data_IF_047095546400
#
_entry.id   IF_047095546400
#
_cell.length_a   1.000
_cell.length_b   1.000
_cell.length_c   1.000
_cell.angle_alpha   90.00
_cell.angle_beta   90.00
_cell.angle_gamma   90.00
#
_symmetry.space_group_name_H-M   'P 1'
#
loop_
_entity.id
_entity.type
_entity.pdbx_description
1 polymer ?
#
# COMPACT_ATOMS: atom_id res chain seq x y z
N UNK A 1 -10.10 -22.15 -37.48
CA UNK A 1 -9.41 -22.96 -36.34
C UNK A 1 -10.18 -23.18 -35.24
N UNK A 2 -10.80 -21.93 -34.63
CA UNK A 2 -11.62 -21.80 -33.55
C UNK A 2 -12.83 -22.66 -33.58
N UNK A 3 -13.80 -23.92 -34.27
CA UNK A 3 -14.39 -24.20 -34.60
C UNK A 3 -13.90 -25.94 -34.05
N UNK A 4 -12.75 -26.18 -34.15
CA UNK A 4 -12.47 -27.23 -34.12
C UNK A 4 -11.61 -27.71 -32.66
N UNK A 5 -11.11 -26.77 -32.25
CA UNK A 5 -10.94 -26.64 -30.56
C UNK A 5 -12.07 -27.04 -29.79
N UNK A 6 -13.16 -26.68 -30.11
CA UNK A 6 -14.51 -27.09 -29.02
C UNK A 6 -15.10 -28.78 -29.68
N UNK A 7 -14.53 -28.89 -30.59
CA UNK A 7 -15.23 -30.60 -30.54
C UNK A 7 -14.05 -31.28 -29.82
N UNK A 8 -12.90 -31.19 -29.87
CA UNK A 8 -11.70 -31.51 -29.01
C UNK A 8 -12.04 -32.29 -27.38
N UNK A 9 -12.90 -30.68 -27.04
CA UNK A 9 -13.10 -30.61 -25.47
C UNK A 9 -14.28 -31.40 -25.38
N UNK A 10 -15.37 -31.42 -26.14
CA UNK A 10 -16.86 -32.64 -25.86
C UNK A 10 -16.09 -33.95 -25.85
N UNK A 11 -15.10 -34.07 -26.59
CA UNK A 11 -15.02 -35.60 -26.87
C UNK A 11 -14.38 -36.35 -25.46
N UNK A 12 -13.39 -35.01 -25.05
CA UNK A 12 -12.53 -35.37 -23.72
C UNK A 12 -13.70 -36.26 -22.59
N UNK A 13 -14.42 -35.38 -22.28
CA UNK A 13 -16.11 -35.65 -21.96
C UNK A 13 -16.35 -36.94 -21.58
N UNK A 14 -16.89 -37.40 -22.14
CA UNK A 14 -17.56 -38.74 -22.41
C UNK A 14 -16.63 -40.08 -22.09
N UNK A 15 -15.72 -40.03 -21.90
CA UNK A 15 -14.81 -41.29 -21.67
C UNK A 15 -14.54 -41.49 -20.31
N UNK A 16 -15.47 -40.82 -19.39
CA UNK A 16 -15.26 -40.88 -17.93
C UNK A 16 -16.35 -41.85 -16.99
N UNK A 17 -17.33 -42.21 -17.65
CA UNK A 17 -18.23 -42.92 -17.18
C UNK A 17 -18.36 -44.58 -17.29
N UNK A 18 -17.28 -45.13 -17.82
CA UNK A 18 -17.46 -46.84 -17.76
C UNK A 18 -16.32 -47.61 -16.69
N UNK A 19 -16.70 -48.05 -16.39
CA UNK A 19 -15.21 -49.07 -14.82
C UNK A 19 -16.45 -49.51 -13.64
N UNK A 20 -17.33 -49.74 -13.37
CA UNK A 20 -17.09 -50.75 -12.29
C UNK A 20 -18.84 -51.30 -12.47
N UNK A 21 -18.56 -52.66 -12.94
CA UNK A 21 -19.00 -54.33 -12.28
C UNK A 21 -18.38 -55.46 -11.98
N UNK A 22 -17.71 -55.62 -11.04
CA UNK A 22 -18.36 -57.16 -11.37
C UNK A 22 -18.12 -57.64 -9.33
N UNK A 23 -19.33 -58.27 -9.30
CA UNK A 23 -19.18 -58.96 -7.82
C UNK A 23 -18.49 -60.08 -7.69
N UNK A 24 -18.17 -60.53 -6.17
CA UNK A 24 -18.05 -61.84 -6.18
C UNK A 24 -18.57 -62.32 -4.20
N UNK A 25 -19.77 -62.65 -3.64
CA UNK A 25 -20.49 -63.11 -2.54
C UNK A 25 -19.34 -63.78 -1.57
N UNK A 26 -19.87 -63.04 -0.08
CA UNK A 26 -19.92 -63.68 0.96
C UNK A 26 -18.99 -65.01 1.51
N UNK A 27 -18.72 -65.25 2.89
CA UNK A 27 -19.69 -65.30 3.97
C UNK A 27 -19.68 -64.39 5.33
N UNK A 28 -20.87 -64.18 6.26
CA UNK A 28 -20.62 -63.65 7.30
C UNK A 28 -19.40 -64.28 8.60
N UNK A 29 -19.88 -63.36 9.53
CA UNK A 29 -19.47 -63.76 10.98
C UNK A 29 -20.22 -62.44 11.62
N UNK A 30 -20.64 -62.80 12.55
CA UNK A 30 -21.62 -61.75 13.64
C UNK A 30 -21.09 -60.98 14.27
N UNK A 31 -21.80 -59.85 14.64
CA UNK A 31 -21.61 -58.24 15.57
C UNK A 31 -21.12 -58.64 17.07
N UNK A 32 -20.39 -57.58 17.37
CA UNK A 32 -21.70 -56.83 18.10
C UNK A 32 -21.96 -55.28 17.81
N UNK A 33 -23.08 -54.46 18.42
CA UNK A 33 -23.28 -53.38 18.44
C UNK A 33 -22.08 -52.01 19.42
N UNK A 34 -21.88 -51.42 18.36
CA UNK A 34 -21.58 -50.41 19.48
C UNK A 34 -22.70 -48.75 18.45
N UNK A 35 -22.69 -48.16 19.84
CA UNK A 35 -23.62 -47.42 20.03
C UNK A 35 -23.63 -45.97 19.48
N UNK A 36 -24.48 -45.69 18.54
CA UNK A 36 -25.17 -44.27 17.46
C UNK A 36 -24.77 -43.08 18.80
N UNK A 37 -23.13 -43.01 18.33
CA UNK A 37 -23.17 -41.29 19.60
C UNK A 37 -23.97 -40.22 18.46
N UNK A 38 -25.84 -39.53 19.04
CA UNK A 38 -25.81 -38.94 18.74
C UNK A 38 -24.91 -37.79 18.11
N UNK A 39 -24.39 -36.93 17.22
CA UNK A 39 -24.54 -36.07 16.55
C UNK A 39 -24.40 -34.82 17.44
N UNK A 40 -24.05 -34.17 18.44
CA UNK A 40 -24.51 -33.12 18.67
C UNK A 40 -24.99 -32.07 17.60
N UNK A 41 -26.05 -31.33 17.38
CA UNK A 41 -26.19 -30.28 15.74
C UNK A 41 -25.51 -29.35 16.52
N UNK A 42 -24.03 -29.04 15.42
CA UNK A 42 -23.73 -27.77 15.40
C UNK A 42 -24.22 -26.56 15.72
N UNK A 43 -24.01 -26.56 16.72
CA UNK A 43 -24.33 -24.56 16.83
C UNK A 43 -24.15 -23.26 15.28
N UNK A 44 -25.77 -23.39 15.15
CA UNK A 44 -25.25 -22.47 13.72
C UNK A 44 -24.94 -20.94 14.83
N UNK A 45 -23.50 -20.96 13.86
CA UNK A 45 -23.21 -19.39 14.92
C UNK A 45 -24.05 -18.51 13.67
N UNK A 46 -24.85 -17.28 14.38
CA UNK A 46 -25.34 -16.29 14.41
C UNK A 46 -25.13 -15.89 12.97
N UNK A 47 -25.88 -15.79 11.97
CA UNK A 47 -25.53 -15.07 10.77
C UNK A 47 -25.08 -14.10 11.18
N UNK A 48 -24.29 -12.97 10.31
CA UNK A 48 -23.22 -12.16 10.63
C UNK A 48 -24.46 -11.33 10.19
N UNK A 49 -24.63 -10.04 10.88
CA UNK A 49 -25.21 -8.96 10.00
C UNK A 49 -24.63 -7.81 10.03
N UNK A 50 -24.66 -7.28 8.74
CA UNK A 50 -24.07 -6.17 7.87
C UNK A 50 -23.11 -6.55 7.01
N UNK A 51 -22.43 -5.94 6.64
CA UNK A 51 -21.68 -5.53 5.39
C UNK A 51 -19.87 -4.58 5.75
N UNK A 52 -18.79 -4.75 4.63
CA UNK A 52 -17.79 -3.99 5.31
C UNK A 52 -17.81 -3.44 3.65
N UNK A 53 -17.20 -1.97 3.57
CA UNK A 53 -16.96 -1.16 2.07
C UNK A 53 -15.71 -0.54 2.08
N UNK A 54 -15.01 -1.18 2.29
CA UNK A 54 -13.21 -0.26 1.85
C UNK A 54 -13.29 0.20 0.83
N UNK A 55 -13.00 1.68 0.69
CA UNK A 55 -12.61 2.50 -0.39
C UNK A 55 -10.72 2.57 0.18
N UNK A 56 -10.29 1.33 -0.60
CA UNK A 56 -8.71 1.36 -0.64
C UNK A 56 -7.95 2.75 -1.51
N UNK A 57 -6.79 3.16 -0.82
CA UNK A 57 -5.95 4.30 -1.54
C UNK A 57 -4.77 3.49 -2.33
N UNK A 58 -4.75 2.04 -2.20
CA UNK A 58 -3.06 1.80 -2.89
C UNK A 58 -3.68 0.93 -3.90
N UNK A 59 -3.24 1.41 -5.40
CA UNK A 59 -3.84 0.60 -6.69
C UNK A 59 -3.00 -0.62 -6.57
N UNK A 60 -1.83 -0.43 -6.18
CA UNK A 60 -0.95 -1.57 -6.17
C UNK A 60 -1.02 -2.55 -5.14
N UNK A 61 -2.14 -2.93 -4.34
CA UNK A 61 -2.58 -3.36 -3.50
C UNK A 61 -3.84 -4.32 -3.33
N UNK A 62 -4.30 -3.52 -4.92
CA UNK A 62 -5.90 -3.70 -5.33
C UNK A 62 -6.57 -5.42 -4.99
N UNK A 63 -5.54 -6.35 -5.52
CA UNK A 63 -5.26 -7.67 -6.03
C UNK A 63 -5.42 -8.51 -4.80
N UNK A 64 -4.35 -8.08 -3.83
CA UNK A 64 -4.14 -8.37 -2.12
C UNK A 64 -5.49 -8.09 -1.49
N UNK A 65 -5.83 -7.09 -1.52
CA UNK A 65 -7.32 -6.44 -0.74
C UNK A 65 -8.51 -7.25 -1.31
N UNK A 66 -8.89 -7.58 -2.43
CA UNK A 66 -9.80 -8.36 -3.09
C UNK A 66 -9.85 -10.00 -2.63
N UNK A 67 -8.78 -10.64 -2.35
CA UNK A 67 -8.34 -11.65 -1.99
C UNK A 67 -8.25 -11.63 -0.93
N UNK A 68 -8.27 -10.90 0.21
CA UNK A 68 -8.14 -10.39 1.82
C UNK A 68 -9.90 -10.92 2.18
N UNK A 69 -10.29 -9.73 0.94
CA UNK A 69 -11.66 -9.68 1.05
C UNK A 69 -12.51 -11.05 0.98
N UNK A 70 -12.47 -11.43 -0.09
CA UNK A 70 -13.13 -12.84 -0.55
C UNK A 70 -12.94 -13.60 0.72
N UNK A 71 -11.76 -14.00 1.57
CA UNK A 71 -11.47 -15.17 2.60
C UNK A 71 -12.22 -14.71 3.56
N UNK A 72 -12.22 -13.21 4.18
CA UNK A 72 -12.59 -13.22 5.39
C UNK A 72 -14.27 -13.23 5.43
N UNK A 73 -14.96 -12.75 4.21
CA UNK A 73 -16.16 -13.50 4.07
C UNK A 73 -16.69 -14.85 4.27
N UNK A 74 -16.00 -15.64 3.34
CA UNK A 74 -16.12 -17.22 3.49
C UNK A 74 -15.75 -17.08 4.78
N UNK A 75 -14.74 -17.10 5.60
CA UNK A 75 -14.87 -17.06 6.97
C UNK A 75 -15.62 -16.84 8.43
N UNK A 76 -16.34 -15.75 7.78
CA UNK A 76 -17.70 -15.23 8.89
C UNK A 76 -18.82 -14.68 8.54
N UNK A 77 -18.95 -15.05 6.80
CA UNK A 77 -20.18 -14.77 6.63
C UNK A 77 -20.72 -13.42 6.52
N UNK A 78 -19.72 -12.83 6.40
CA UNK A 78 -19.13 -10.52 6.56
C UNK A 78 -18.96 -10.22 4.60
N UNK A 79 -20.57 -9.60 4.03
CA UNK A 79 -19.87 -9.54 2.97
C UNK A 79 -18.72 -8.22 3.27
N UNK A 80 -17.25 -8.34 2.31
CA UNK A 80 -16.64 -7.15 2.35
C UNK A 80 -16.35 -6.73 0.85
N UNK A 81 -16.78 -5.51 0.37
CA UNK A 81 -16.54 -5.09 -0.56
C UNK A 81 -15.12 -3.98 -0.68
N UNK A 82 -14.60 -3.91 -1.96
CA UNK A 82 -13.16 -3.32 -2.07
C UNK A 82 -13.46 -2.75 -3.01
N UNK A 83 -13.17 -1.47 -3.12
CA UNK A 83 -13.12 -0.06 -3.87
C UNK A 83 -12.01 0.16 -4.60
N UNK A 84 -11.43 0.16 -5.22
CA UNK A 84 -10.14 0.80 -5.46
C UNK A 84 -10.19 2.27 -5.98
N UNK A 85 -9.35 3.66 -5.35
CA UNK A 85 -9.40 4.42 -6.42
C UNK A 85 -8.45 4.80 -7.03
N UNK A 86 -8.12 4.99 -8.21
CA UNK A 86 -7.32 5.88 -9.03
C UNK A 86 -6.19 6.39 -8.41
N UNK A 87 -4.98 6.02 -9.16
CA UNK A 87 -3.95 6.71 -8.46
C UNK A 87 -3.70 7.92 -8.34
N UNK A 88 -3.62 9.46 -7.40
CA UNK A 88 -4.06 10.15 -7.41
C UNK A 88 -5.28 11.14 -7.33
N UNK A 89 -6.36 10.34 -7.22
CA UNK A 89 -7.51 10.54 -7.39
C UNK A 89 -8.37 10.63 -5.52
N UNK A 90 -7.75 9.47 -4.96
CA UNK A 90 -8.21 9.30 -3.58
C UNK A 90 -9.29 10.30 -3.02
N UNK A 91 -9.19 11.38 -2.65
CA UNK A 91 -9.51 12.40 -2.13
C UNK A 91 -10.93 12.95 -2.66
N UNK A 92 -10.91 12.83 -3.78
CA UNK A 92 -12.26 13.04 -4.89
C UNK A 92 -12.78 12.03 -4.61
N UNK A 93 -12.29 10.71 -5.02
CA UNK A 93 -13.12 9.26 -4.89
C UNK A 93 -13.54 9.57 -3.58
N UNK A 94 -12.98 9.84 -2.78
CA UNK A 94 -13.21 9.43 -1.36
C UNK A 94 -15.06 10.28 -0.51
N UNK A 95 -14.99 11.78 -1.45
CA UNK A 95 -16.08 12.73 -0.90
C UNK A 95 -17.17 12.09 -2.00
N UNK A 96 -16.70 11.69 -3.04
CA UNK A 96 -17.78 11.01 -4.01
C UNK A 96 -18.76 9.76 -3.52
N UNK A 97 -17.98 9.10 -2.65
CA UNK A 97 -18.54 8.07 -2.47
C UNK A 97 -18.63 8.10 -0.77
N UNK A 98 -18.45 9.14 0.06
CA UNK A 98 -19.09 10.26 1.56
C UNK A 98 -20.71 10.76 0.83
N UNK A 99 -20.62 10.87 0.14
CA UNK A 99 -22.14 11.49 -0.91
C UNK A 99 -23.17 10.72 -0.80
N UNK A 100 -22.66 9.66 -0.78
CA UNK A 100 -23.92 7.78 -0.76
C UNK A 100 -24.72 7.66 0.17
N UNK A 101 -24.64 8.41 1.37
CA UNK A 101 -25.16 8.18 2.49
C UNK A 101 -24.63 6.32 3.42
N UNK A 102 -26.04 6.45 3.33
CA UNK A 102 -25.89 4.70 3.97
C UNK A 102 -25.17 3.87 2.80
N UNK A 103 -24.65 4.06 1.75
CA UNK A 103 -23.87 2.96 0.79
C UNK A 103 -22.42 3.73 1.11
N UNK A 104 -21.66 5.08 1.79
CA UNK A 104 -20.70 5.25 1.47
C UNK A 104 -19.71 3.91 2.49
N UNK A 105 -18.56 3.99 2.25
CA UNK A 105 -17.49 3.53 2.61
C UNK A 105 -17.54 3.36 4.48
N UNK A 106 -17.29 2.27 4.86
CA UNK A 106 -17.38 1.79 6.28
C UNK A 106 -16.24 1.80 6.63
N UNK A 107 -14.86 1.60 5.92
CA UNK A 107 -13.35 1.69 5.93
C UNK A 107 -13.01 2.69 5.07
N UNK A 108 -11.84 3.69 5.34
CA UNK A 108 -11.78 4.69 4.89
C UNK A 108 -10.38 5.00 5.37
N UNK A 109 -9.85 6.12 4.67
CA UNK A 109 -8.48 6.82 4.65
C UNK A 109 -8.52 7.99 5.33
N UNK A 110 -8.20 8.42 6.34
CA UNK A 110 -8.03 9.52 6.63
C UNK A 110 -6.49 10.26 6.66
N UNK A 111 -5.69 9.67 6.42
CA UNK A 111 -4.29 10.01 5.80
C UNK A 111 -3.55 10.58 6.69
N UNK A 112 -3.93 11.89 7.12
CA UNK A 112 -3.15 12.76 8.21
C UNK A 112 -4.06 13.32 9.36
N UNK A 113 -3.77 14.87 10.13
CA UNK A 113 -4.70 14.93 10.62
C UNK A 113 -5.25 15.98 10.44
N UNK A 114 -5.10 16.70 8.40
CA UNK A 114 -6.11 17.25 7.96
C UNK A 114 -7.25 16.66 7.44
N UNK A 115 -6.79 15.34 7.17
CA UNK A 115 -7.86 14.66 7.01
C UNK A 115 -9.20 14.03 8.17
N UNK A 116 -8.31 14.14 9.29
CA UNK A 116 -9.25 13.83 10.62
C UNK A 116 -10.02 15.46 10.64
N UNK A 117 -9.41 16.43 10.27
CA UNK A 117 -10.68 17.92 10.01
C UNK A 117 -11.72 17.88 9.29
N UNK A 118 -11.22 16.95 8.09
CA UNK A 118 -12.33 17.07 7.04
C UNK A 118 -13.52 15.71 8.21
N UNK A 119 -13.24 14.57 8.23
CA UNK A 119 -13.64 13.34 8.09
C UNK A 119 -13.95 12.52 9.28
N UNK A 120 -13.34 13.85 10.35
CA UNK A 120 -13.63 13.25 11.95
C UNK A 120 -14.94 12.56 12.67
N UNK A 121 -16.18 13.55 12.07
CA UNK A 121 -17.44 13.52 12.14
C UNK A 121 -18.12 12.24 11.66
N UNK A 122 -17.35 11.44 10.97
CA UNK A 122 -17.62 10.25 10.57
C UNK A 122 -16.71 8.88 10.78
N UNK A 123 -15.57 9.35 11.27
CA UNK A 123 -14.56 8.09 12.30
C UNK A 123 -15.58 7.57 13.38
N UNK A 124 -15.24 6.37 13.78
CA UNK A 124 -15.83 5.61 14.97
C UNK A 124 -14.29 6.09 16.13
N UNK A 125 -15.27 6.12 17.43
CA UNK A 125 -13.58 6.29 18.14
C UNK A 125 -13.31 5.49 18.27
N UNK A 126 -12.10 4.95 18.47
CA UNK A 126 -11.59 3.65 18.69
C UNK A 126 -10.74 3.51 20.37
N UNK A 127 -10.94 4.39 20.89
CA UNK A 127 -10.77 4.66 22.27
C UNK A 127 -11.33 3.37 22.89
N UNK A 128 -10.65 2.73 23.59
CA UNK A 128 -10.95 1.11 24.36
C UNK A 128 -11.43 0.14 24.03
N UNK A 129 -11.16 0.15 22.29
CA UNK A 129 -11.48 -1.07 21.66
C UNK A 129 -10.69 -1.84 21.79
N UNK A 130 -10.99 -2.97 21.20
CA UNK A 130 -10.08 -4.26 21.12
C UNK A 130 -9.17 -4.23 19.96
N UNK A 131 -9.17 -3.76 18.93
CA UNK A 131 -8.03 -3.10 18.17
C UNK A 131 -7.16 -2.26 18.37
N UNK A 132 -7.83 -1.17 19.33
CA UNK A 132 -7.14 -0.21 19.44
C UNK A 132 -5.95 -0.76 21.13
N UNK A 133 -6.51 -1.37 21.33
CA UNK A 133 -6.05 -2.47 22.53
C UNK A 133 -3.90 -3.11 22.09
N UNK A 134 -4.44 -3.62 20.71
CA UNK A 134 -3.27 -4.30 19.84
C UNK A 134 -2.04 -3.80 19.66
N UNK A 135 -2.56 -2.32 19.38
CA UNK A 135 -1.41 -1.32 19.07
C UNK A 135 -0.45 -1.31 19.94
N UNK A 136 1.24 -1.16 19.46
CA UNK A 136 1.83 -1.29 20.31
C UNK A 136 2.39 0.44 20.30
N UNK A 137 1.95 1.46 19.98
CA UNK A 137 2.55 2.67 19.76
C UNK A 137 1.63 3.17 18.82
N UNK A 138 1.39 4.91 19.75
CA UNK A 138 -0.04 6.05 19.15
C UNK A 138 0.51 6.91 18.01
N UNK A 139 1.76 6.54 17.86
CA UNK A 139 2.82 7.23 16.78
C UNK A 139 2.11 7.43 15.45
N UNK A 140 1.46 6.88 15.04
CA UNK A 140 0.72 6.54 14.05
C UNK A 140 -0.52 6.74 14.03
N UNK A 141 -1.16 7.06 15.14
CA UNK A 141 -2.39 7.35 15.45
C UNK A 141 -3.02 8.96 15.03
N UNK A 142 -4.59 9.15 14.72
CA UNK A 142 -4.70 9.97 14.14
C UNK A 142 -5.70 10.42 15.96
N UNK A 143 -5.52 11.90 16.33
CA UNK A 143 -6.60 11.88 17.30
C UNK A 143 -7.41 13.35 16.94
N UNK A 144 -9.19 13.25 17.09
CA UNK A 144 -10.43 14.46 16.72
C UNK A 144 -9.38 15.52 17.98
N UNK A 145 -9.85 17.19 17.89
CA UNK A 145 -9.34 17.69 19.10
C UNK A 145 -10.03 17.10 20.60
N UNK A 146 -11.06 16.45 20.56
CA UNK A 146 -11.37 15.82 21.66
C UNK A 146 -10.56 14.82 22.63
N UNK A 147 -9.95 14.58 21.93
CA UNK A 147 -8.99 13.70 22.21
C UNK A 147 -9.20 11.97 22.16
N UNK A 148 -10.65 11.69 21.25
CA UNK A 148 -10.69 10.82 20.70
C UNK A 148 -9.69 9.92 19.54
N UNK A 149 -9.97 8.87 19.47
CA UNK A 149 -9.26 8.07 18.60
C UNK A 149 -9.61 8.07 17.14
N UNK A 150 -9.48 8.63 16.36
CA UNK A 150 -10.54 8.76 14.59
C UNK A 150 -9.53 7.75 13.80
N UNK A 151 -8.83 7.80 14.09
CA UNK A 151 -8.26 6.37 12.77
C UNK A 151 -6.53 5.80 13.86
N UNK A 152 -7.07 4.73 13.29
CA UNK A 152 -5.37 3.73 13.81
C UNK A 152 -4.85 3.52 12.72
N UNK A 153 -3.15 3.40 12.86
CA UNK A 153 -2.28 3.62 11.90
C UNK A 153 -2.03 1.70 11.48
N UNK A 154 -2.53 1.39 10.54
CA UNK A 154 -2.27 -0.43 10.52
C UNK A 154 -0.73 -0.57 9.64
N UNK A 155 -0.59 0.76 9.06
CA UNK A 155 0.76 -0.10 8.16
C UNK A 155 1.78 1.79 8.28
N UNK A 156 3.04 1.30 8.46
CA UNK A 156 3.97 2.50 8.18
C UNK A 156 4.97 2.02 7.25
N UNK A 157 5.25 3.64 6.29
CA UNK A 157 5.90 3.28 4.80
C UNK A 157 7.27 4.46 5.19
N UNK A 158 8.48 3.61 5.25
CA UNK A 158 9.63 4.43 5.26
C UNK A 158 9.97 4.65 3.88
N UNK A 159 10.77 5.82 3.70
CA UNK A 159 11.42 6.83 2.45
C UNK A 159 12.83 6.47 2.74
N UNK A 160 13.54 6.50 1.69
CA UNK A 160 14.98 6.77 1.84
C UNK A 160 15.73 6.46 0.29
N UNK A 161 16.95 6.31 0.09
CA UNK A 161 17.92 6.22 -1.39
C UNK A 161 17.56 4.57 -1.59
N UNK A 162 17.10 4.81 -2.59
CA UNK A 162 16.94 2.93 -3.25
C UNK A 162 18.39 3.16 -4.06
N UNK A 163 19.05 1.79 -3.73
CA UNK A 163 20.62 1.68 -4.15
C UNK A 163 20.38 0.56 -5.10
N UNK A 164 20.38 0.80 -6.74
CA UNK A 164 20.95 -0.69 -7.59
C UNK A 164 22.55 -0.54 -7.18
N UNK A 165 22.81 -1.60 -6.69
CA UNK A 165 24.21 -2.47 -6.11
C UNK A 165 25.03 -2.76 -7.26
N UNK A 166 24.42 -3.31 -8.37
CA UNK A 166 24.74 -3.69 -9.52
C UNK A 166 25.32 -2.75 -10.37
N UNK A 167 24.53 -1.66 -10.53
CA UNK A 167 24.93 -0.46 -10.97
C UNK A 167 25.94 0.49 -10.53
N UNK A 168 25.73 0.57 -8.93
CA UNK A 168 27.05 1.46 -8.18
C UNK A 168 28.14 0.39 -8.61
N UNK A 169 28.56 -0.95 -8.45
CA UNK A 169 29.59 -1.37 -8.66
C UNK A 169 30.44 -1.34 -10.56
N UNK A 170 29.41 -1.71 -11.03
CA UNK A 170 29.90 -1.34 -12.52
C UNK A 170 30.71 0.41 -12.61
N UNK A 171 29.93 1.19 -11.71
CA UNK A 171 30.62 2.80 -11.81
C UNK A 171 32.01 2.94 -10.87
N UNK A 172 32.19 1.32 -9.97
CA UNK A 172 33.39 1.55 -9.74
C UNK A 172 33.00 1.74 -8.15
N UNK A 173 32.29 1.75 -7.51
CA UNK A 173 31.26 1.95 -6.06
C UNK A 173 31.35 1.35 -5.46
N UNK A 174 30.85 1.01 -4.06
CA UNK A 174 30.41 0.27 -2.98
C UNK A 174 29.50 0.87 -2.14
N UNK A 175 28.42 0.50 -1.48
CA UNK A 175 27.35 0.98 -0.31
C UNK A 175 28.64 1.51 0.72
N UNK A 176 29.47 0.87 0.76
CA UNK A 176 30.52 1.13 1.82
C UNK A 176 31.52 2.53 1.56
N UNK A 177 31.54 3.03 0.20
CA UNK A 177 32.08 4.48 -0.42
C UNK A 177 31.31 5.68 0.69
N UNK A 178 29.92 5.27 0.43
CA UNK A 178 28.99 6.29 1.05
C UNK A 178 28.80 6.34 2.43
N UNK A 179 28.91 6.77 3.16
CA UNK A 179 29.50 6.99 4.71
C UNK A 179 27.92 8.49 5.17
N UNK A 180 28.33 9.33 4.35
CA UNK A 180 27.52 10.67 4.78
C UNK A 180 27.10 11.15 3.43
N UNK A 181 26.71 12.12 3.47
CA UNK A 181 25.98 13.21 2.41
C UNK A 181 27.31 14.08 1.62
N UNK A 182 28.90 14.22 2.19
CA UNK A 182 29.49 14.66 1.34
C UNK A 182 29.72 13.63 0.17
N UNK A 183 30.41 12.35 1.07
CA UNK A 183 30.88 10.78 0.15
C UNK A 183 29.59 11.05 -0.92
N UNK A 184 27.91 10.72 -0.27
CA UNK A 184 26.96 10.88 -1.38
C UNK A 184 27.27 11.55 -2.61
N UNK A 185 27.29 12.90 -2.27
CA UNK A 185 27.45 13.98 -3.06
C UNK A 185 28.73 13.15 -4.28
N UNK A 186 30.12 13.14 -4.18
CA UNK A 186 30.84 13.06 -4.46
C UNK A 186 30.74 11.77 -5.87
N UNK A 187 30.05 10.70 -5.14
CA UNK A 187 29.69 9.42 -5.66
C UNK A 187 28.69 9.89 -7.04
N UNK A 188 27.68 10.69 -6.24
CA UNK A 188 26.59 11.00 -7.73
C UNK A 188 26.88 11.70 -8.37
N UNK A 189 27.68 13.03 -8.30
CA UNK A 189 28.64 13.94 -9.44
C UNK A 189 29.44 13.21 -10.04
N UNK A 190 30.46 12.56 -9.42
CA UNK A 190 30.91 11.28 -10.59
C UNK A 190 30.13 10.17 -11.37
N UNK A 191 29.04 9.52 -11.09
CA UNK A 191 28.61 8.96 -12.28
C UNK A 191 27.71 9.93 -13.12
N UNK A 192 27.22 10.60 -12.86
CA UNK A 192 26.53 12.02 -13.51
C UNK A 192 27.54 12.21 -14.57
N UNK A 193 28.93 12.79 -14.05
CA UNK A 193 29.71 13.43 -14.68
C UNK A 193 30.56 12.30 -16.30
N UNK A 194 30.11 10.91 -15.62
CA UNK A 194 30.56 9.75 -16.65
C UNK A 194 29.13 9.07 -17.38
N UNK A 195 27.59 9.54 -16.99
CA UNK A 195 26.49 8.83 -17.49
C UNK A 195 26.66 8.27 -18.73
N UNK A 196 27.49 9.23 -19.98
CA UNK A 196 27.17 8.61 -21.28
C UNK A 196 28.28 7.45 -21.43
N UNK A 197 29.56 7.62 -20.72
CA UNK A 197 29.86 6.07 -20.54
C UNK A 197 29.77 5.09 -19.90
N UNK A 198 28.77 5.08 -18.69
CA UNK A 198 28.39 4.12 -18.27
C UNK A 198 26.77 3.47 -18.57
N UNK A 199 25.89 4.32 -19.40
CA UNK A 199 25.10 3.72 -20.01
C UNK A 199 24.13 4.36 -18.81
N UNK A 200 24.14 4.88 -17.79
CA UNK A 200 23.43 5.37 -16.65
C UNK A 200 23.74 6.36 -15.95
N UNK A 201 22.93 7.36 -15.32
CA UNK A 201 22.65 8.14 -14.58
C UNK A 201 22.68 7.94 -13.06
N UNK A 202 23.12 8.81 -11.96
CA UNK A 202 23.40 8.28 -10.36
C UNK A 202 21.66 8.88 -10.02
N UNK A 203 20.84 9.57 -10.46
CA UNK A 203 19.64 9.34 -9.92
C UNK A 203 18.94 9.11 -10.89
N UNK A 204 17.79 7.80 -11.07
CA UNK A 204 16.27 8.61 -11.74
C UNK A 204 15.54 9.70 -11.04
N UNK A 205 15.12 11.05 -11.46
CA UNK A 205 14.30 11.81 -11.01
C UNK A 205 13.02 11.63 -11.52
N UNK A 206 12.30 11.49 -9.73
CA UNK A 206 10.53 11.53 -10.51
C UNK A 206 10.45 12.88 -10.65
N UNK A 207 9.62 12.94 -11.69
CA UNK A 207 9.30 14.24 -12.87
C UNK A 207 8.37 15.33 -11.23
N UNK A 208 8.04 16.25 -11.82
CA UNK A 208 7.80 17.53 -10.70
C UNK A 208 6.33 17.92 -11.19
N UNK A 209 5.83 16.81 -12.40
CA UNK A 209 4.07 17.02 -12.58
C UNK A 209 3.23 16.90 -11.53
N UNK A 210 1.79 16.55 -11.77
CA UNK A 210 1.08 16.38 -10.51
C UNK A 210 0.41 15.56 -10.11
N UNK A 211 0.85 14.45 -10.98
CA UNK A 211 1.02 12.91 -10.16
C UNK A 211 2.08 12.65 -9.78
N UNK A 212 3.61 13.28 -10.34
CA UNK A 212 5.02 12.42 -9.46
C UNK A 212 5.62 13.20 -8.54
N UNK A 213 5.22 14.92 -8.55
CA UNK A 213 5.71 16.10 -7.99
C UNK A 213 5.79 15.99 -5.98
N UNK A 214 5.11 14.86 -5.36
CA UNK A 214 5.16 14.23 -4.33
C UNK A 214 6.24 13.50 -3.48
N UNK A 215 6.60 12.98 -4.55
CA UNK A 215 7.62 12.33 -4.54
C UNK A 215 9.11 12.76 -3.91
N UNK A 216 9.25 14.25 -4.23
CA UNK A 216 10.21 15.25 -4.26
C UNK A 216 10.04 15.76 -3.15
N UNK A 217 8.45 16.82 -3.07
CA UNK A 217 8.15 17.75 -2.09
C UNK A 217 7.49 16.97 -0.63
N UNK A 218 7.02 15.91 -0.66
CA UNK A 218 6.63 15.15 0.21
C UNK A 218 7.18 14.65 1.46
N UNK A 219 8.38 13.96 0.30
CA UNK A 219 9.64 12.88 0.94
C UNK A 219 10.87 13.75 1.31
N UNK A 220 11.67 14.19 0.09
CA UNK A 220 12.99 15.04 0.19
C UNK A 220 12.96 16.47 0.83
N UNK A 221 11.83 17.57 0.09
CA UNK A 221 12.09 18.79 0.26
C UNK A 221 11.03 19.20 1.68
N UNK A 222 10.70 17.73 2.61
CA UNK A 222 9.54 17.92 3.55
C UNK A 222 10.68 18.10 4.57
N UNK A 223 12.06 17.31 4.46
CA UNK A 223 12.80 16.93 5.74
C UNK A 223 13.58 18.03 6.45
N UNK A 224 13.96 19.20 5.66
CA UNK A 224 14.35 20.53 6.31
C UNK A 224 13.15 21.16 6.87
N UNK A 225 12.29 20.96 6.79
CA UNK A 225 11.31 21.66 7.64
C UNK A 225 11.05 20.72 8.73
N UNK A 226 10.91 19.41 8.61
CA UNK A 226 10.70 18.67 10.01
C UNK A 226 11.91 18.52 10.78
N UNK A 227 12.74 19.05 10.30
CA UNK A 227 13.96 19.16 11.21
C UNK A 227 13.99 20.54 11.93
N UNK A 228 13.41 21.93 11.33
CA UNK A 228 13.38 22.48 11.74
C UNK A 228 12.13 22.77 12.88
N UNK A 229 10.80 22.14 12.44
CA UNK A 229 10.10 22.14 13.16
C UNK A 229 10.21 21.07 15.23
N UNK A 230 10.84 20.36 14.64
CA UNK A 230 11.54 19.54 15.80
C UNK A 230 12.39 20.10 16.88
N UNK A 231 13.31 20.76 16.30
CA UNK A 231 14.36 22.17 16.87
C UNK A 231 13.44 23.20 17.62
N UNK A 232 12.41 23.46 17.23
CA UNK A 232 11.81 24.79 17.32
C UNK A 232 10.65 24.16 18.21
N UNK A 233 10.71 22.79 18.55
CA UNK A 233 9.38 22.63 19.23
C UNK A 233 7.77 22.90 18.96
N UNK A 234 7.80 23.24 17.67
CA UNK A 234 6.18 23.16 17.23
C UNK A 234 5.57 22.24 16.92
N UNK A 235 4.43 22.20 17.94
CA UNK A 235 3.34 21.68 18.00
C UNK A 235 1.69 21.76 17.06
N UNK A 236 2.08 22.58 16.54
CA UNK A 236 1.07 23.21 15.77
C UNK A 236 1.26 24.15 14.25
N UNK A 237 0.22 23.89 13.49
CA UNK A 237 0.73 24.82 12.24
C UNK A 237 1.39 26.08 12.28
N UNK A 238 2.52 26.58 11.97
CA UNK A 238 3.26 28.02 12.55
C UNK A 238 2.24 28.72 11.23
N UNK A 239 2.80 30.04 11.31
CA UNK A 239 2.12 31.36 10.37
C UNK A 239 3.49 31.05 8.90
N UNK A 240 4.59 31.20 10.07
CA UNK A 240 5.70 31.45 9.03
C UNK A 240 6.95 30.37 9.23
N UNK A 241 7.66 29.57 8.68
CA UNK A 241 8.75 29.19 8.55
C UNK A 241 10.24 29.92 9.12
N UNK A 242 11.39 29.81 9.75
CA UNK A 242 12.43 30.34 10.14
C UNK A 242 13.64 30.29 8.84
N UNK A 243 13.47 29.13 8.21
CA UNK A 243 14.28 29.01 7.09
C UNK A 243 15.73 28.31 7.50
N UNK A 244 15.90 28.37 9.08
CA UNK A 244 16.87 27.40 9.45
C UNK A 244 17.63 26.42 8.98
N UNK A 245 16.97 25.63 7.78
CA UNK A 245 17.58 24.81 6.96
C UNK A 245 17.58 24.68 5.38
N UNK A 246 17.35 26.40 5.38
CA UNK A 246 17.28 26.58 3.87
C UNK A 246 18.24 26.29 2.68
N UNK A 247 19.83 26.35 3.52
CA UNK A 247 20.59 25.53 2.73
C UNK A 247 20.20 24.10 2.40
N UNK A 248 19.78 23.01 3.32
CA UNK A 248 19.53 21.83 2.69
C UNK A 248 18.43 21.69 1.75
N UNK A 249 17.50 22.36 1.90
CA UNK A 249 16.55 21.86 0.44
C UNK A 249 17.56 22.39 -0.91
N UNK A 250 18.86 23.51 -0.93
CA UNK A 250 19.89 23.38 -2.09
C UNK A 250 20.37 22.23 -2.49
N UNK A 251 20.72 21.82 -1.27
CA UNK A 251 21.80 20.46 -0.99
C UNK A 251 20.86 19.08 -1.68
N UNK A 252 19.75 19.12 -1.41
CA UNK A 252 18.14 18.11 -1.96
C UNK A 252 18.44 18.49 -3.53
N UNK A 253 18.48 19.54 -3.85
CA UNK A 253 17.84 19.46 -5.23
C UNK A 253 19.29 19.54 -5.53
N UNK A 254 20.56 19.80 -5.35
CA UNK A 254 21.81 19.54 -6.37
C UNK A 254 22.22 18.25 -6.25
N UNK A 255 21.67 17.35 -5.09
CA UNK A 255 22.49 16.31 -5.33
C UNK A 255 21.39 15.41 -6.32
N UNK A 256 19.72 15.40 -5.80
CA UNK A 256 19.20 14.79 -6.53
C UNK A 256 18.27 15.48 -7.95
N UNK A 257 18.21 16.43 -8.55
CA UNK A 257 17.93 16.64 -9.47
C UNK A 257 19.15 17.10 -10.27
N UNK A 258 20.01 17.68 -9.97
CA UNK A 258 21.03 18.29 -10.99
C UNK A 258 21.83 16.97 -11.68
N UNK A 259 22.26 15.67 -10.42
CA UNK A 259 22.78 14.74 -10.53
C UNK A 259 21.87 13.42 -11.16
N UNK A 260 21.01 13.69 -12.50
CA UNK A 260 19.90 12.71 -12.84
C UNK A 260 19.75 12.85 -14.19
N UNK A 261 18.79 11.70 -14.36
CA UNK A 261 18.90 11.73 -16.01
C UNK A 261 18.09 12.41 -16.44
N UNK A 262 16.95 13.05 -15.75
CA UNK A 262 15.71 14.14 -16.60
C UNK A 262 16.39 15.35 -16.41
N UNK A 263 16.28 15.78 -17.65
CA UNK A 263 16.86 17.07 -17.87
C UNK A 263 16.01 18.30 -16.50
N UNK A 264 16.53 19.25 -15.94
CA UNK A 264 16.31 19.88 -15.04
C UNK A 264 14.92 20.93 -15.80
N UNK A 265 15.07 21.54 -16.96
CA UNK A 265 14.40 21.58 -17.77
C UNK A 265 12.96 21.53 -17.76
N UNK A 266 13.00 20.05 -18.14
CA UNK A 266 11.78 19.00 -18.72
C UNK A 266 11.19 18.73 -17.16
N UNK A 267 11.47 18.91 -15.92
CA UNK A 267 11.16 18.50 -14.71
C UNK A 267 9.53 18.52 -14.47
N UNK A 268 8.97 20.03 -15.33
CA UNK A 268 7.83 19.98 -15.13
C UNK A 268 6.59 19.05 -15.76
N UNK A 269 7.24 18.48 -17.10
CA UNK A 269 6.77 17.56 -17.74
C UNK A 269 7.08 15.85 -17.69
N UNK A 270 7.86 15.39 -16.99
CA UNK A 270 8.48 14.39 -16.25
C UNK A 270 7.51 13.81 -16.02
N UNK A 271 7.14 12.52 -15.90
CA UNK A 271 6.39 11.68 -14.90
C UNK A 271 7.18 10.70 -14.43
N UNK A 272 6.35 10.30 -13.14
CA UNK A 272 7.43 8.81 -12.57
C UNK A 272 7.64 7.71 -13.65
N UNK A 273 6.50 7.36 -14.48
CA UNK A 273 6.74 6.09 -15.32
C UNK A 273 7.99 6.44 -16.23
N UNK A 274 8.65 7.34 -16.28
CA UNK A 274 9.67 7.11 -16.79
C UNK A 274 10.97 7.12 -15.81
N UNK A 275 10.79 7.54 -14.54
CA UNK A 275 11.76 6.88 -13.72
C UNK A 275 12.20 5.08 -13.87
N UNK A 276 10.49 4.47 -13.92
CA UNK A 276 10.61 2.82 -14.29
C UNK A 276 10.84 2.56 -15.33
N UNK A 277 11.47 3.02 -16.58
CA UNK A 277 11.60 3.20 -17.72
C UNK A 277 13.07 3.01 -17.63
#
# INVERSE_FOLDING_TARGET
MKKLIALILVALMAFACFACTKTTETPAAEEPAAAEAAAEPAAEEPAATGSVYYLNFKPEADEAWQALAAQYTELTGVPVTVVTAASGTYSETLTAEMDKGDSAPTLFQCGNQAGVTTWGDYCYDFTGTDVYAEMTTDDFNLFKDSGEVAAIGYCYECFGIIVNKALLEQAGYSLADITDFASLKTVAEDIHSRAAELGFDAFTSSGMDGSSSWRFSGHLANMPLFYEFRDDAVTSQPATITGAYLDNFKNIWDLYINNSATDPTQLATATGDQAEA
#
